data_IF_202675354759
#
_entry.id   IF_202675354759
#
_cell.length_a   1.000
_cell.length_b   1.000
_cell.length_c   1.000
_cell.angle_alpha   90.00
_cell.angle_beta   90.00
_cell.angle_gamma   90.00
#
_symmetry.space_group_name_H-M   'P 1'
#
loop_
_entity.id
_entity.type
_entity.pdbx_description
1 polymer ?
#
# COMPACT_ATOMS: atom_id res chain seq x y z
N UNK A 1 12.04 1.56 -13.71
CA UNK A 1 11.11 1.39 -12.61
C UNK A 1 9.56 0.52 -13.16
N UNK A 2 8.80 -0.09 -12.50
CA UNK A 2 7.90 -1.07 -13.06
C UNK A 2 6.87 0.15 -13.07
N UNK A 3 6.66 0.25 -14.13
CA UNK A 3 5.02 1.20 -14.92
C UNK A 3 3.76 0.54 -14.20
N UNK A 4 2.92 1.09 -13.30
CA UNK A 4 2.03 0.84 -13.12
C UNK A 4 0.81 1.32 -14.19
N UNK A 5 -0.10 0.45 -14.83
CA UNK A 5 -1.02 0.82 -15.41
C UNK A 5 -2.86 0.50 -14.67
N UNK A 6 -3.15 1.65 -15.46
CA UNK A 6 -4.84 1.75 -14.97
C UNK A 6 -5.53 1.66 -16.54
N UNK A 7 -5.93 0.04 -16.04
CA UNK A 7 -6.74 -0.76 -16.65
C UNK A 7 -8.26 -0.74 -16.47
N UNK A 8 -8.86 -0.54 -17.69
CA UNK A 8 -10.31 -0.67 -17.68
C UNK A 8 -10.91 -1.79 -18.27
N UNK A 9 -11.72 -2.25 -17.39
CA UNK A 9 -12.01 -3.89 -16.93
C UNK A 9 -13.60 -3.74 -17.05
N UNK A 10 -14.65 -4.85 -17.79
CA UNK A 10 -15.91 -4.97 -18.13
C UNK A 10 -16.13 -4.91 -16.49
N UNK A 11 -16.90 -4.32 -16.20
CA UNK A 11 -17.63 -4.58 -14.84
C UNK A 11 -18.76 -5.72 -14.64
N UNK A 12 -18.15 -6.81 -13.41
CA UNK A 12 -19.09 -7.34 -13.35
C UNK A 12 -20.90 -7.60 -13.62
N UNK A 13 -21.49 -7.79 -13.98
CA UNK A 13 -23.56 -7.65 -13.53
C UNK A 13 -23.35 -8.37 -12.04
N UNK A 14 -24.34 -7.19 -11.28
CA UNK A 14 -24.34 -7.30 -10.00
C UNK A 14 -23.26 -7.14 -9.08
N UNK A 15 -22.17 -6.83 -8.83
CA UNK A 15 -21.24 -6.26 -8.64
C UNK A 15 -21.17 -5.06 -8.30
N UNK A 16 -21.42 -4.73 -6.63
CA UNK A 16 -21.19 -3.65 -6.15
C UNK A 16 -20.43 -3.61 -5.36
N UNK A 17 -19.11 -2.41 -5.46
CA UNK A 17 -17.84 -2.02 -4.72
C UNK A 17 -18.07 -1.74 -3.98
N UNK A 18 -17.36 -1.70 -3.09
CA UNK A 18 -16.99 -0.94 -1.64
C UNK A 18 -17.04 0.15 -1.62
N UNK A 19 -15.76 0.50 -2.52
CA UNK A 19 -14.77 1.72 -2.76
C UNK A 19 -14.32 1.76 -3.79
N UNK A 20 -14.10 3.27 -4.17
CA UNK A 20 -13.86 3.18 -5.96
C UNK A 20 -12.82 2.82 -6.05
N UNK A 21 -11.55 2.26 -5.54
CA UNK A 21 -10.46 1.51 -5.69
C UNK A 21 -10.84 -0.04 -5.66
N UNK A 22 -11.75 -0.29 -5.34
CA UNK A 22 -12.42 -1.76 -4.90
C UNK A 22 -11.91 -3.20 -6.39
N UNK A 23 -11.90 -3.90 -6.25
CA UNK A 23 -11.65 -4.51 -7.25
C UNK A 23 -12.99 -6.22 -7.36
N UNK A 24 -13.50 -6.12 -8.47
CA UNK A 24 -13.97 -7.56 -8.48
C UNK A 24 -13.54 -9.13 -8.44
N UNK A 25 -14.25 -9.67 -7.38
CA UNK A 25 -13.32 -10.96 -7.25
C UNK A 25 -12.85 -11.68 -8.27
N UNK A 26 -13.22 -11.45 -9.76
CA UNK A 26 -13.11 -11.50 -11.00
C UNK A 26 -12.94 -11.03 -11.80
N UNK A 27 -12.13 -9.98 -11.96
CA UNK A 27 -12.22 -9.09 -12.74
C UNK A 27 -12.52 -9.37 -14.40
N UNK A 28 -13.50 -8.86 -15.38
CA UNK A 28 -14.02 -8.85 -16.33
C UNK A 28 -12.68 -8.88 -17.67
N UNK A 29 -12.89 -9.06 -18.80
CA UNK A 29 -11.71 -9.16 -19.84
C UNK A 29 -11.21 -7.33 -19.81
N UNK A 30 -9.76 -7.51 -19.81
CA UNK A 30 -9.38 -5.92 -20.01
C UNK A 30 -9.93 -5.31 -21.31
N UNK A 31 -10.69 -4.34 -21.15
CA UNK A 31 -10.83 -3.71 -23.13
C UNK A 31 -9.72 -2.48 -23.33
N UNK A 32 -9.50 -1.58 -22.35
CA UNK A 32 -8.28 -0.59 -22.56
C UNK A 32 -7.28 -0.37 -22.00
N UNK A 33 -6.48 0.23 -21.99
CA UNK A 33 -5.34 1.21 -21.05
C UNK A 33 -6.17 2.60 -20.53
N UNK A 34 -6.57 2.98 -19.89
CA UNK A 34 -6.84 4.36 -19.33
C UNK A 34 -5.41 5.74 -19.13
N UNK A 35 -4.33 5.16 -18.71
CA UNK A 35 -3.22 5.65 -18.25
C UNK A 35 -1.86 4.65 -18.06
N UNK A 36 -0.83 5.46 -17.74
CA UNK A 36 0.77 4.11 -17.49
C UNK A 36 1.51 5.18 -16.31
N UNK A 37 1.70 5.04 -15.41
CA UNK A 37 2.12 5.74 -14.13
C UNK A 37 3.56 5.08 -13.97
N UNK A 38 4.41 5.66 -13.48
CA UNK A 38 5.54 5.17 -13.17
C UNK A 38 5.77 5.16 -11.25
N UNK A 39 4.32 6.06 -10.72
CA UNK A 39 3.93 5.83 -9.45
C UNK A 39 2.27 5.60 -9.35
N UNK A 40 2.44 4.19 -8.24
CA UNK A 40 1.50 3.59 -7.67
C UNK A 40 0.29 4.69 -7.44
N UNK A 41 0.50 5.52 -6.42
CA UNK A 41 -0.32 6.25 -6.13
C UNK A 41 -1.09 7.91 -7.09
N UNK A 42 -0.70 7.82 -8.20
CA UNK A 42 -0.75 8.35 -8.95
C UNK A 42 -1.90 7.79 -10.02
N UNK A 43 -1.26 6.63 -10.18
CA UNK A 43 -2.55 5.69 -10.49
C UNK A 43 -3.41 5.59 -9.99
N UNK A 44 -3.64 4.98 -8.99
CA UNK A 44 -4.78 5.18 -7.78
C UNK A 44 -5.83 6.22 -7.91
N UNK A 45 -5.15 7.32 -7.91
CA UNK A 45 -5.85 8.25 -7.97
C UNK A 45 -6.80 8.36 -8.89
N UNK A 46 -6.07 8.31 -10.15
CA UNK A 46 -7.01 8.43 -11.51
C UNK A 46 -7.63 7.31 -11.63
N UNK A 47 -7.13 5.69 -10.62
CA UNK A 47 -8.16 4.88 -10.52
C UNK A 47 -9.68 5.25 -10.19
N UNK A 48 -9.71 6.06 -9.01
CA UNK A 48 -10.86 6.31 -8.49
C UNK A 48 -11.60 7.65 -8.86
N UNK A 49 -10.83 8.49 -9.49
CA UNK A 49 -11.27 9.42 -9.91
C UNK A 49 -12.21 8.78 -11.37
N UNK A 50 -11.65 8.05 -12.19
CA UNK A 50 -12.54 7.62 -13.21
C UNK A 50 -13.53 7.11 -12.64
N UNK A 51 -13.50 5.60 -11.51
CA UNK A 51 -14.85 5.02 -11.13
C UNK A 51 -15.59 5.97 -10.09
N UNK A 52 -15.11 7.48 -9.99
CA UNK A 52 -15.92 7.62 -9.29
C UNK A 52 -17.26 8.99 -10.20
N UNK A 53 -16.28 8.82 -11.64
CA UNK A 53 -17.26 9.80 -12.65
C UNK A 53 -18.35 9.76 -12.90
N UNK A 54 -19.50 10.76 -13.01
CA UNK A 54 -20.95 9.97 -13.86
C UNK A 54 -20.72 8.92 -15.07
N UNK A 55 -19.50 9.31 -15.68
CA UNK A 55 -19.39 8.49 -16.71
C UNK A 55 -19.15 7.18 -16.36
N UNK A 56 -18.42 6.64 -15.52
CA UNK A 56 -17.96 5.24 -14.94
C UNK A 56 -19.53 4.47 -13.98
N UNK A 57 -20.16 5.56 -13.75
CA UNK A 57 -21.44 5.23 -12.95
C UNK A 57 -22.50 4.50 -14.20
N UNK A 58 -22.43 5.40 -15.46
CA UNK A 58 -23.39 4.69 -16.50
C UNK A 58 -22.63 3.78 -17.61
N UNK A 59 -21.39 3.62 -17.64
CA UNK A 59 -20.71 2.37 -18.32
C UNK A 59 -20.86 1.29 -17.85
N UNK A 60 -20.79 0.19 -18.44
CA UNK A 60 -20.06 -1.06 -17.71
C UNK A 60 -18.70 -1.32 -17.78
N UNK A 61 -17.87 -0.25 -17.10
CA UNK A 61 -16.44 -0.47 -17.17
C UNK A 61 -16.14 -0.24 -15.68
N UNK A 62 -15.04 -0.51 -15.28
CA UNK A 62 -14.26 -0.06 -14.12
C UNK A 62 -12.89 -0.39 -13.99
N UNK A 63 -12.20 1.25 -13.44
CA UNK A 63 -10.58 1.39 -13.71
C UNK A 63 -10.27 0.28 -12.45
N UNK A 64 -8.93 -0.30 -12.49
CA UNK A 64 -8.16 -1.36 -12.31
C UNK A 64 -6.88 -0.64 -12.15
N UNK A 65 -5.63 -0.70 -11.22
CA UNK A 65 -4.69 -0.38 -11.11
C UNK A 65 -4.25 -2.14 -11.08
N UNK A 66 -2.55 -2.27 -11.65
CA UNK A 66 -2.01 -3.58 -12.43
C UNK A 66 -0.42 -3.46 -12.73
N UNK A 67 0.60 -3.80 -11.97
CA UNK A 67 1.47 -4.12 -12.19
C UNK A 67 1.91 -5.27 -14.60
N UNK A 68 1.99 -4.70 -14.93
CA UNK A 68 1.61 -5.49 -16.37
C UNK A 68 3.19 -6.33 -16.43
N UNK A 69 3.05 -7.09 -17.01
CA UNK A 69 4.67 -8.14 -17.12
C UNK A 69 4.73 -8.90 -15.89
N UNK A 70 3.95 -8.62 -15.05
CA UNK A 70 4.59 -9.25 -13.39
C UNK A 70 3.20 -10.76 -13.77
N UNK A 71 3.29 -11.46 -13.27
CA UNK A 71 2.22 -12.77 -13.41
C UNK A 71 1.92 -12.47 -11.56
N UNK A 72 0.50 -11.80 -11.89
CA UNK A 72 -0.77 -12.02 -11.06
C UNK A 72 -1.14 -13.26 -10.59
N UNK A 73 -2.36 -13.46 -9.62
CA UNK A 73 -2.99 -14.64 -9.40
C UNK A 73 -4.52 -14.47 -9.94
N UNK A 74 -5.02 -13.50 -10.16
CA UNK A 74 -6.38 -13.11 -10.75
C UNK A 74 -6.29 -12.68 -12.06
N UNK A 75 -4.96 -12.22 -12.41
CA UNK A 75 -5.05 -11.94 -13.97
C UNK A 75 -3.51 -12.63 -14.69
N UNK A 76 -3.93 -13.47 -15.79
CA UNK A 76 -2.52 -13.95 -16.13
C UNK A 76 -1.30 -13.30 -16.74
N UNK A 77 -1.64 -11.98 -16.98
CA UNK A 77 -0.84 -11.24 -17.89
C UNK A 77 -0.29 -9.89 -16.59
N UNK A 78 -0.80 -9.83 -15.68
CA UNK A 78 -0.67 -8.38 -14.78
C UNK A 78 -0.76 -8.90 -13.62
N UNK A 79 0.01 -8.12 -12.40
CA UNK A 79 -0.41 -8.15 -11.01
C UNK A 79 -1.47 -7.31 -10.45
N UNK A 80 -2.34 -7.90 -9.76
CA UNK A 80 -3.55 -6.36 -9.02
C UNK A 80 -2.85 -5.74 -8.30
N UNK A 81 -2.84 -4.48 -8.14
CA UNK A 81 -2.13 -3.57 -7.16
C UNK A 81 -3.53 -3.35 -6.28
N UNK A 82 -4.66 -2.67 -6.88
CA UNK A 82 -5.76 -2.28 -5.84
C UNK A 82 -6.61 -3.91 -6.09
N UNK A 83 -7.46 -3.85 -4.50
CA UNK A 83 -7.71 -2.42 -3.47
C UNK A 83 -6.10 -2.09 -2.66
N UNK A 84 -6.18 -1.05 -2.19
CA UNK A 84 -4.94 -1.25 -1.60
C UNK A 84 -5.25 -1.70 0.06
N UNK A 85 -4.60 -1.97 0.68
CA UNK A 85 -4.87 -2.38 2.36
C UNK A 85 -4.00 -1.28 3.41
N UNK A 86 -4.28 -0.27 4.08
CA UNK A 86 -3.65 0.66 4.58
C UNK A 86 -3.29 -0.34 6.12
N UNK A 87 -2.31 0.17 6.89
CA UNK A 87 -2.12 -0.26 8.42
C UNK A 87 -1.21 1.02 8.89
N UNK A 88 -1.15 1.36 10.23
CA UNK A 88 -0.33 2.00 10.84
C UNK A 88 0.82 1.71 11.05
N UNK A 89 2.16 1.90 10.99
CA UNK A 89 4.10 0.82 11.66
C UNK A 89 4.40 2.38 12.43
N UNK A 90 5.10 1.94 13.21
CA UNK A 90 6.18 2.99 13.67
C UNK A 90 7.23 3.07 12.72
N UNK A 91 8.13 3.93 12.49
CA UNK A 91 9.19 4.08 12.16
C UNK A 91 10.30 4.82 12.91
N UNK A 92 11.34 4.58 12.61
CA UNK A 92 12.64 4.79 13.04
C UNK A 92 13.04 6.06 12.47
N UNK A 93 13.95 7.77 12.87
CA UNK A 93 13.36 8.44 11.93
C UNK A 93 14.91 8.59 12.67
N UNK A 94 15.61 9.80 11.31
CA UNK A 94 17.04 10.55 12.03
C UNK A 94 17.62 11.30 13.09
N UNK A 95 18.23 11.68 14.14
CA UNK A 95 18.24 12.15 15.19
C UNK A 95 18.16 13.65 14.39
N UNK A 96 17.83 14.71 14.82
CA UNK A 96 17.63 15.94 14.61
C UNK A 96 16.78 16.36 13.38
N UNK A 97 15.76 15.17 12.99
CA UNK A 97 14.95 15.73 12.08
C UNK A 97 13.33 16.38 12.72
N UNK A 98 13.03 17.56 12.59
CA UNK A 98 12.16 17.55 13.30
C UNK A 98 10.30 17.62 12.41
N UNK A 99 9.53 17.22 12.60
CA UNK A 99 8.73 17.48 11.84
C UNK A 99 7.90 18.76 12.22
N UNK A 100 7.28 19.18 11.13
CA UNK A 100 6.11 20.75 10.77
C UNK A 100 4.86 19.82 10.96
N UNK A 101 4.63 18.76 10.67
CA UNK A 101 3.18 18.38 10.54
C UNK A 101 2.92 16.98 11.11
N UNK A 102 1.91 16.81 12.13
CA UNK A 102 1.66 14.98 12.47
C UNK A 102 1.75 14.06 11.26
N UNK A 103 1.27 15.10 10.08
CA UNK A 103 1.56 13.94 9.04
C UNK A 103 2.49 14.10 8.14
N UNK A 104 4.19 14.56 8.63
CA UNK A 104 5.21 14.64 7.83
C UNK A 104 5.79 12.99 7.54
N UNK A 105 6.49 12.79 6.79
CA UNK A 105 6.85 11.31 6.48
C UNK A 105 8.22 12.03 6.45
N UNK A 106 9.65 11.21 6.69
CA UNK A 106 10.85 11.62 6.81
C UNK A 106 11.53 10.69 5.09
N UNK A 107 12.18 11.70 4.52
CA UNK A 107 12.54 11.10 3.23
C UNK A 107 13.76 9.62 3.30
N UNK A 108 14.10 9.53 4.84
CA UNK A 108 15.02 8.50 4.83
C UNK A 108 14.06 7.49 5.93
N UNK A 109 13.43 6.60 5.58
CA UNK A 109 12.85 5.92 6.93
C UNK A 109 13.49 4.41 6.75
N UNK A 110 14.15 4.46 7.78
CA UNK A 110 14.86 3.28 8.08
C UNK A 110 13.92 2.12 8.86
N UNK A 111 13.61 1.19 8.29
CA UNK A 111 12.58 -0.02 8.60
C UNK A 111 11.89 0.24 9.80
N UNK A 112 10.47 -0.06 9.53
CA UNK A 112 9.14 0.26 10.35
C UNK A 112 9.71 -1.10 11.49
N UNK A 113 10.03 -0.63 12.92
CA UNK A 113 9.88 -1.56 13.62
C UNK A 113 9.02 -1.50 14.73
N UNK A 114 8.72 -2.78 14.88
CA UNK A 114 7.13 -3.59 15.26
C UNK A 114 6.43 -4.22 14.55
N UNK A 115 5.85 -5.14 15.36
CA UNK A 115 4.81 -6.12 14.49
C UNK A 115 3.61 -4.93 13.90
N UNK A 116 3.52 -4.79 13.08
CA UNK A 116 2.69 -3.90 12.30
C UNK A 116 1.21 -4.38 13.00
N UNK A 117 0.47 -3.29 13.40
CA UNK A 117 -0.81 -3.59 13.81
C UNK A 117 -1.60 -4.83 12.79
N UNK A 118 -1.83 -5.86 13.36
CA UNK A 118 -2.17 -6.69 12.34
C UNK A 118 -3.83 -6.53 11.15
N UNK A 119 -4.57 -5.88 12.45
CA UNK A 119 -5.95 -4.93 11.77
C UNK A 119 -5.59 -4.09 10.41
N UNK A 120 -5.73 -4.50 9.29
CA UNK A 120 -6.42 -3.64 8.15
C UNK A 120 -7.16 -2.83 8.72
N UNK A 121 -6.83 -1.24 8.26
CA UNK A 121 -8.02 -0.33 8.50
C UNK A 121 -8.37 0.44 7.03
N UNK A 122 -8.67 1.54 6.68
CA UNK A 122 -9.45 2.57 5.62
C UNK A 122 -8.49 3.70 5.74
N UNK A 123 -8.36 3.79 4.48
CA UNK A 123 -7.28 5.19 4.05
C UNK A 123 -7.79 6.24 5.42
N UNK A 124 -8.43 6.57 5.17
CA UNK A 124 -9.10 7.63 6.25
C UNK A 124 -9.06 7.60 7.84
N UNK A 125 -8.86 5.96 8.29
CA UNK A 125 -9.22 5.90 9.81
C UNK A 125 -7.19 5.72 9.83
N UNK A 126 -6.53 5.04 8.63
CA UNK A 126 -5.16 5.55 9.24
C UNK A 126 -4.66 6.38 9.41
N UNK A 127 -5.13 7.73 8.73
CA UNK A 127 -4.52 8.88 8.38
C UNK A 127 -4.87 9.12 10.14
N UNK A 128 -6.68 9.64 10.72
CA UNK A 128 -6.38 9.70 11.62
C UNK A 128 -5.93 9.02 12.60
N UNK A 129 -5.68 8.00 12.59
CA UNK A 129 -4.70 7.12 13.98
C UNK A 129 -3.54 8.05 13.93
N UNK A 130 -2.73 8.32 12.78
CA UNK A 130 -1.43 8.78 12.21
C UNK A 130 -1.23 9.66 12.88
N UNK A 131 -2.52 10.93 12.75
CA UNK A 131 -2.63 12.08 13.22
C UNK A 131 -2.43 12.27 14.35
N UNK A 132 -3.33 11.50 14.97
CA UNK A 132 -3.66 11.47 16.40
C UNK A 132 -2.24 11.15 17.03
N UNK A 133 -1.51 9.99 17.18
CA UNK A 133 -0.18 9.56 17.94
C UNK A 133 0.81 10.57 17.89
N UNK A 134 0.97 11.00 15.95
CA UNK A 134 1.72 11.91 15.97
C UNK A 134 1.59 12.91 16.43
N UNK A 135 1.05 13.81 16.98
CA UNK A 135 0.46 14.76 17.60
C UNK A 135 0.38 14.47 18.85
N UNK A 136 0.76 13.68 19.54
CA UNK A 136 0.86 13.28 21.00
C UNK A 136 2.64 13.59 20.81
N UNK A 137 3.23 12.68 19.86
CA UNK A 137 4.63 12.29 19.91
C UNK A 137 5.56 14.18 19.78
N UNK A 138 4.35 15.32 19.10
CA UNK A 138 4.87 16.60 19.07
C UNK A 138 4.63 17.50 20.64
N UNK A 139 3.56 17.08 21.13
CA UNK A 139 3.17 17.63 22.41
C UNK A 139 4.16 17.13 23.70
N UNK A 140 5.06 15.68 23.79
CA UNK A 140 5.25 15.13 24.45
C UNK A 140 6.82 14.81 23.69
N UNK A 141 7.81 14.54 24.15
CA UNK A 141 9.07 13.90 23.89
C UNK A 141 9.10 12.52 23.44
N UNK A 142 8.22 11.86 22.04
CA UNK A 142 8.12 10.92 21.80
C UNK A 142 9.45 9.91 20.96
N UNK A 143 10.19 8.75 20.96
CA UNK A 143 11.00 7.81 20.51
C UNK A 143 10.44 7.51 19.21
N UNK A 144 9.34 7.40 18.95
CA UNK A 144 8.49 6.83 18.19
C UNK A 144 7.71 8.04 17.23
N UNK A 145 7.36 7.82 15.72
CA UNK A 145 6.58 8.59 14.90
C UNK A 145 6.17 7.46 13.91
N UNK A 146 4.95 7.50 13.39
CA UNK A 146 4.35 6.38 12.99
C UNK A 146 3.66 7.10 11.40
N UNK A 147 3.37 6.50 10.58
CA UNK A 147 3.37 6.00 9.56
C UNK A 147 2.27 5.42 8.82
N UNK A 148 1.41 5.70 7.68
CA UNK A 148 0.38 4.90 7.28
C UNK A 148 1.34 4.45 6.11
N UNK A 149 1.13 2.75 5.87
CA UNK A 149 1.62 1.99 4.71
C UNK A 149 0.15 1.53 4.17
N UNK A 150 0.46 1.96 2.57
CA UNK A 150 -0.55 1.03 1.75
C UNK A 150 0.30 -0.55 1.35
N UNK A 151 -0.74 -1.48 1.25
CA UNK A 151 0.00 -3.08 0.77
C UNK A 151 -0.83 -3.11 -0.32
N UNK A 152 0.30 -3.32 -1.39
CA UNK A 152 -0.98 -3.99 -2.73
C UNK A 152 -1.53 -5.58 -2.44
N UNK A 153 -2.51 -5.29 -2.88
CA UNK A 153 -3.32 -6.45 -3.02
C UNK A 153 -2.89 -7.97 -3.26
N UNK A 154 -2.13 -7.71 -4.33
CA UNK A 154 -1.63 -9.03 -4.86
C UNK A 154 -0.52 -9.33 -4.03
N UNK A 155 0.27 -10.23 -3.69
CA UNK A 155 1.56 -11.00 -3.17
C UNK A 155 2.71 -11.05 -4.65
N UNK A 156 3.69 -10.83 -4.57
CA UNK A 156 4.88 -10.63 -5.24
C UNK A 156 5.31 -12.15 -5.06
N UNK A 157 5.89 -12.98 -4.14
CA UNK A 157 5.82 -14.02 -3.95
C UNK A 157 4.74 -15.05 -2.93
N UNK A 158 4.53 -16.17 -2.97
CA UNK A 158 4.15 -16.92 -2.81
C UNK A 158 3.87 -18.10 -2.23
N UNK A 159 4.91 -19.12 -0.70
CA UNK A 159 5.29 -20.22 -0.79
C UNK A 159 4.20 -20.89 0.46
N UNK A 160 3.86 -21.98 -0.10
CA UNK A 160 3.46 -23.17 0.73
C UNK A 160 4.18 -24.02 1.51
N UNK A 161 4.24 -24.53 2.14
CA UNK A 161 5.45 -25.62 2.58
C UNK A 161 4.56 -26.18 3.83
N UNK A 162 4.75 -27.65 3.57
CA UNK A 162 3.68 -28.61 4.60
C UNK A 162 5.06 -29.42 5.77
N UNK A 163 5.17 -29.20 6.71
CA UNK A 163 5.86 -29.95 7.88
C UNK A 163 5.47 -31.34 7.92
N UNK A 164 6.29 -32.14 8.32
CA UNK A 164 6.21 -33.43 8.44
C UNK A 164 4.94 -33.47 9.51
N UNK A 165 4.71 -32.71 10.65
CA UNK A 165 3.64 -32.70 11.40
C UNK A 165 2.37 -32.53 10.99
N UNK A 166 2.37 -32.45 9.50
CA UNK A 166 0.76 -32.11 8.44
C UNK A 166 0.03 -30.76 8.64
N UNK A 167 1.72 -30.07 9.54
CA UNK A 167 0.82 -28.57 8.95
C UNK A 167 1.77 -27.78 8.08
N UNK A 168 0.51 -27.12 7.64
CA UNK A 168 0.76 -26.26 6.24
C UNK A 168 0.87 -24.61 6.43
N UNK A 169 2.38 -24.03 6.70
CA UNK A 169 2.62 -22.39 6.26
C UNK A 169 3.18 -22.32 5.23
N UNK A 170 1.75 -20.84 5.06
CA UNK A 170 2.20 -20.59 3.90
C UNK A 170 2.25 -19.14 3.73
N UNK A 171 3.49 -18.67 3.46
CA UNK A 171 4.14 -17.15 3.37
C UNK A 171 3.74 -16.39 2.07
N UNK A 172 3.22 -15.08 2.52
CA UNK A 172 2.79 -14.15 1.30
C UNK A 172 3.94 -13.04 1.25
N UNK A 173 4.81 -12.78 0.61
CA UNK A 173 5.09 -11.28 0.39
C UNK A 173 4.58 -10.30 -0.32
N UNK A 174 4.30 -9.24 0.06
CA UNK A 174 3.62 -8.26 -0.35
C UNK A 174 4.21 -7.15 -0.80
N UNK A 175 4.12 -5.98 -1.45
CA UNK A 175 4.41 -5.06 -1.84
C UNK A 175 4.19 -4.09 -0.89
N UNK A 176 4.74 -3.06 0.04
CA UNK A 176 4.20 -2.26 0.45
C UNK A 176 4.52 -0.46 0.44
N UNK A 177 3.72 1.00 0.77
CA UNK A 177 4.41 1.79 0.18
C UNK A 177 4.07 2.55 1.87
N UNK A 178 5.03 3.38 2.15
CA UNK A 178 4.76 4.06 2.56
C UNK A 178 3.83 5.20 2.11
N UNK A 179 3.21 5.82 2.81
CA UNK A 179 2.31 6.81 2.40
C UNK A 179 2.76 8.09 2.71
N UNK A 180 2.85 9.33 2.18
CA UNK A 180 3.18 10.98 2.43
C UNK A 180 1.39 11.25 1.96
N UNK A 181 0.49 11.86 3.14
CA UNK A 181 -0.54 12.32 2.86
C UNK A 181 -0.59 14.12 2.46
N UNK A 182 -1.53 14.79 1.47
CA UNK A 182 -0.92 15.56 0.93
C UNK A 182 -0.99 16.59 1.70
N UNK A 183 -1.45 16.52 3.12
CA UNK A 183 -1.28 18.04 4.07
C UNK A 183 -0.07 17.49 5.22
N UNK A 184 0.75 16.63 4.26
CA UNK A 184 1.98 16.13 5.37
C UNK A 184 3.48 16.41 4.37
N UNK A 185 4.55 16.74 5.34
CA UNK A 185 5.74 17.01 4.06
C UNK A 185 6.57 16.10 4.52
N UNK A 186 7.95 16.46 4.70
CA UNK A 186 8.97 15.69 4.98
C UNK A 186 9.85 16.23 5.73
N UNK A 187 9.34 16.89 6.58
CA UNK A 187 9.50 17.63 7.94
C UNK A 187 10.86 18.67 7.46
N UNK A 188 11.87 18.86 8.46
CA UNK A 188 12.44 19.77 8.47
C UNK A 188 14.38 17.84 8.92
N UNK A 189 14.98 18.38 8.17
CA UNK A 189 16.39 17.63 8.36
C UNK A 189 17.54 18.55 8.02
N UNK A 190 17.60 19.71 7.98
CA UNK A 190 18.81 20.42 7.75
C UNK A 190 19.74 20.63 8.46
N UNK A 191 19.38 20.18 10.06
CA UNK A 191 20.80 19.95 11.01
C UNK A 191 20.60 18.25 11.38
N UNK A 192 19.88 17.31 10.88
CA UNK A 192 19.84 16.08 10.87
C UNK A 192 21.60 15.01 10.31
N UNK A 193 22.23 14.34 11.05
CA UNK A 193 23.19 13.76 10.19
C UNK A 193 23.24 13.19 9.15
N UNK A 194 21.83 12.61 8.88
CA UNK A 194 20.91 12.04 7.38
C UNK A 194 20.87 13.27 6.36
N UNK A 195 21.03 14.40 6.98
CA UNK A 195 21.18 15.45 5.39
C UNK A 195 22.17 15.20 4.40
N UNK A 196 23.09 14.79 5.04
CA UNK A 196 24.44 14.28 3.69
C UNK A 196 23.78 12.75 3.29
N UNK A 197 22.94 11.98 3.79
CA UNK A 197 22.56 11.05 2.90
C UNK A 197 21.59 11.43 1.80
N UNK A 198 21.83 10.57 0.30
CA UNK A 198 20.67 10.53 -1.07
C UNK A 198 19.62 10.86 -0.71
N UNK A 199 18.81 9.90 0.28
CA UNK A 199 17.61 9.42 0.44
C UNK A 199 17.03 11.06 1.11
N UNK A 200 17.84 11.70 1.91
CA UNK A 200 17.17 12.76 2.44
C UNK A 200 17.32 13.69 1.40
N UNK A 201 17.46 13.85 0.21
CA UNK A 201 17.75 15.01 -0.68
C UNK A 201 16.64 14.44 -1.63
N UNK A 202 16.41 12.79 -2.43
CA UNK A 202 15.38 12.66 -2.90
C UNK A 202 13.97 12.97 -2.46
N UNK A 203 13.17 13.21 -3.75
CA UNK A 203 11.54 12.89 -3.31
C UNK A 203 11.60 11.98 -2.80
N UNK A 204 10.36 11.99 -2.10
CA UNK A 204 9.89 9.81 -1.23
C UNK A 204 9.18 9.83 -2.69
N UNK A 205 9.79 9.16 -3.75
CA UNK A 205 9.16 8.40 -4.66
C UNK A 205 8.42 7.14 -4.24
N UNK A 206 7.76 6.81 -3.37
CA UNK A 206 7.25 5.89 -3.17
C UNK A 206 8.21 4.87 -2.80
N UNK A 207 8.76 4.53 -1.34
CA UNK A 207 9.83 3.47 -1.41
C UNK A 207 9.01 2.19 -1.03
N UNK A 208 9.23 1.61 -1.97
CA UNK A 208 8.94 0.23 -2.46
C UNK A 208 9.74 -0.74 -1.08
N UNK A 209 8.54 -1.34 -0.16
CA UNK A 209 9.06 -2.10 0.72
C UNK A 209 8.52 -3.25 0.80
N UNK A 210 8.76 -4.44 1.00
CA UNK A 210 8.14 -5.71 1.05
C UNK A 210 7.79 -6.04 2.32
N UNK A 211 6.76 -6.60 2.53
CA UNK A 211 5.71 -7.44 4.34
C UNK A 211 5.69 -8.56 3.85
N UNK A 212 6.11 -9.62 4.75
CA UNK A 212 6.06 -11.03 4.74
C UNK A 212 4.90 -11.22 5.85
N UNK A 213 3.90 -12.29 5.34
CA UNK A 213 3.16 -12.45 6.14
C UNK A 213 2.76 -13.90 6.30
N UNK A 214 3.14 -14.63 7.39
CA UNK A 214 3.17 -15.71 7.60
C UNK A 214 1.64 -16.45 8.26
N UNK A 215 1.37 -16.95 7.55
CA UNK A 215 -0.22 -18.27 8.68
C UNK A 215 0.55 -19.97 8.49
N UNK A 216 -0.21 -20.34 9.61
CA UNK A 216 0.03 -21.68 9.58
C UNK A 216 -1.71 -22.48 9.81
N UNK A 217 -1.82 -23.55 9.03
CA UNK A 217 -2.92 -24.16 9.60
C UNK A 217 -2.50 -25.42 9.37
N UNK A 218 -3.20 -26.13 10.55
CA UNK A 218 -2.93 -28.06 10.51
C UNK A 218 -3.90 -28.37 9.54
N UNK A 219 -3.59 -29.33 8.50
CA UNK A 219 -4.00 -29.75 7.80
C UNK A 219 -5.41 -30.76 8.70
N UNK A 220 -6.85 -30.62 8.25
CA UNK A 220 -7.25 -31.74 9.10
C UNK A 220 -7.70 -32.99 7.90
N UNK A 221 -6.52 -33.92 7.87
CA UNK A 221 -7.14 -35.04 7.52
C UNK A 221 -7.93 -35.74 7.69
N UNK A 222 -9.40 -35.64 7.23
CA UNK A 222 -10.40 -36.16 7.70
C UNK A 222 -10.29 -37.62 7.92
N UNK A 223 -10.69 -38.20 8.59
CA UNK A 223 -10.64 -39.62 9.72
C UNK A 223 -12.02 -39.87 9.45
#
# INVERSE_FOLDING_TARGET
MAKYQVSLIERPAGWQPRSPDDMPPKPGKPQSVLAREDNLFTAVRQAIEYNASQDAQSASRWAVVVEPGSLGRTWPGARMCTPLSYKVAAIWWPTGWEPKSPLDVPNCVWRAQGEPNDQLVTYQEATAIVQSLNHQGMTQAAVRWYVVMAIENEPISHTVSLDPSGTETTVMVRKIHVVRADEGGSGDCSHCPAHGLDCARADLDADIHTLSDLSRRPIDLGG
#
